data_IF_676599997824
#
_entry.id   IF_676599997824
#
_cell.length_a   1.000
_cell.length_b   1.000
_cell.length_c   1.000
_cell.angle_alpha   90.00
_cell.angle_beta   90.00
_cell.angle_gamma   90.00
#
_symmetry.space_group_name_H-M   'P 1'
#
loop_
_entity.id
_entity.type
_entity.pdbx_description
1 polymer ?
#
# COMPACT_ATOMS: atom_id res chain seq x y z
N UNK A 1 -2.17 -9.47 6.47
CA UNK A 1 -0.53 -9.88 5.70
C UNK A 1 0.21 -10.86 6.57
N UNK A 2 0.93 -11.57 6.27
CA UNK A 2 2.45 -12.43 6.59
C UNK A 2 3.62 -11.93 6.79
N UNK A 3 4.35 -11.79 8.19
CA UNK A 3 5.50 -10.65 8.21
C UNK A 3 6.78 -11.29 7.73
N UNK A 4 7.68 -11.00 6.82
CA UNK A 4 8.99 -10.95 6.20
C UNK A 4 9.69 -12.52 6.84
N UNK A 5 9.54 -12.61 7.82
CA UNK A 5 10.53 -14.00 8.77
C UNK A 5 9.76 -14.66 8.35
N UNK A 6 8.56 -15.12 8.01
CA UNK A 6 8.02 -16.54 7.98
C UNK A 6 8.09 -17.38 6.40
N UNK A 7 7.72 -18.42 6.34
CA UNK A 7 7.76 -19.31 5.41
C UNK A 7 6.88 -18.42 4.15
N UNK A 8 7.96 -18.72 2.93
CA UNK A 8 7.19 -18.08 1.42
C UNK A 8 5.85 -18.48 1.34
N UNK A 9 4.88 -17.34 1.34
CA UNK A 9 3.68 -17.71 0.73
C UNK A 9 3.43 -17.33 -0.84
N UNK A 10 3.10 -18.31 -1.24
CA UNK A 10 2.94 -18.02 -2.61
C UNK A 10 0.97 -17.12 -2.32
N UNK A 11 0.83 -15.85 -3.05
CA UNK A 11 -0.74 -15.53 -3.18
C UNK A 11 -0.64 -15.69 -4.91
N UNK A 12 -2.38 -16.70 -5.32
CA UNK A 12 -2.09 -17.08 -6.12
C UNK A 12 -3.40 -15.98 -7.15
N UNK A 13 -3.29 -14.74 -6.70
CA UNK A 13 -3.77 -13.69 -7.74
C UNK A 13 -3.32 -12.65 -8.13
N UNK A 14 -3.23 -12.26 -9.47
CA UNK A 14 -2.60 -11.29 -9.72
C UNK A 14 -2.70 -9.99 -8.82
N UNK A 15 -2.16 -8.91 -9.27
CA UNK A 15 -2.10 -7.74 -8.52
C UNK A 15 -0.81 -6.61 -9.44
N UNK A 16 -0.86 -5.40 -9.15
CA UNK A 16 -0.38 -4.26 -9.72
C UNK A 16 0.05 -3.32 -8.41
N UNK A 17 1.03 -2.91 -8.55
CA UNK A 17 1.71 -1.77 -7.69
C UNK A 17 2.23 -0.85 -8.18
N UNK A 18 1.83 0.23 -7.75
CA UNK A 18 1.70 1.98 -7.94
C UNK A 18 2.77 2.49 -6.87
N UNK A 19 3.96 3.29 -7.04
CA UNK A 19 4.71 3.66 -6.69
C UNK A 19 4.89 5.54 -6.96
N UNK A 20 3.93 6.19 -6.36
CA UNK A 20 4.31 7.44 -6.56
C UNK A 20 5.99 7.81 -6.21
N UNK A 21 6.02 8.96 -7.13
CA UNK A 21 7.37 9.36 -7.25
C UNK A 21 7.81 10.38 -5.70
N UNK A 22 6.56 10.93 -5.10
CA UNK A 22 6.84 12.65 -4.15
C UNK A 22 5.50 11.82 -3.40
N UNK A 23 5.27 10.53 -3.04
CA UNK A 23 4.12 10.51 -2.16
C UNK A 23 4.73 9.83 -1.10
N UNK A 24 4.11 9.47 0.35
CA UNK A 24 5.04 9.13 1.13
C UNK A 24 3.56 7.45 1.65
N UNK A 25 3.39 6.89 0.08
CA UNK A 25 2.57 5.60 0.50
C UNK A 25 2.77 4.60 -1.00
N UNK A 26 2.76 3.99 -1.03
CA UNK A 26 2.39 3.00 -2.00
C UNK A 26 0.76 2.31 -2.33
N UNK A 27 0.62 1.72 -3.34
CA UNK A 27 -0.94 0.82 -3.69
C UNK A 27 -0.71 -0.15 -4.40
N UNK A 28 -1.05 -1.69 -3.85
CA UNK A 28 -1.01 -2.97 -4.35
C UNK A 28 -2.64 -2.56 -4.64
N UNK A 29 -3.20 -2.95 -6.09
CA UNK A 29 -4.10 -3.32 -6.77
C UNK A 29 -4.44 -5.11 -6.67
N UNK A 30 -5.41 -5.61 -6.12
CA UNK A 30 -5.41 -7.27 -5.92
C UNK A 30 -6.54 -7.21 -6.96
N UNK A 31 -6.23 -8.40 -8.09
CA UNK A 31 -7.51 -8.65 -8.44
C UNK A 31 -8.16 -10.09 -7.37
N UNK A 32 -9.49 -10.45 -7.87
CA UNK A 32 -10.33 -11.64 -7.50
C UNK A 32 -9.41 -12.50 -7.25
N UNK A 33 -9.58 -13.54 -6.56
CA UNK A 33 -10.49 -13.84 -5.29
C UNK A 33 -10.24 -12.79 -4.37
N UNK A 34 -8.97 -11.95 -3.74
CA UNK A 34 -8.33 -11.49 -3.14
C UNK A 34 -9.48 -10.80 -2.12
N UNK A 35 -9.54 -10.72 -0.77
CA UNK A 35 -10.75 -10.11 0.16
C UNK A 35 -9.93 -8.30 0.08
N UNK A 36 -8.45 -8.27 0.52
CA UNK A 36 -8.37 -7.10 0.20
C UNK A 36 -8.30 -7.08 -0.98
N UNK A 37 -8.89 -5.61 -1.37
CA UNK A 37 -8.84 -5.02 -2.94
C UNK A 37 -7.61 -4.13 -3.02
N UNK A 38 -7.83 -3.20 -2.31
CA UNK A 38 -6.34 -2.28 -2.11
C UNK A 38 -6.26 -2.70 -1.10
N UNK A 39 -4.25 -2.41 -0.79
CA UNK A 39 -3.21 -2.60 0.15
C UNK A 39 -2.61 -1.26 0.54
N UNK A 40 -2.60 -0.27 1.00
CA UNK A 40 -1.05 0.78 0.49
C UNK A 40 -0.53 0.92 2.26
N UNK A 41 0.72 0.73 1.75
CA UNK A 41 2.22 0.81 2.55
C UNK A 41 2.16 1.99 2.39
N UNK A 42 2.61 2.60 4.10
CA UNK A 42 2.63 4.01 4.68
C UNK A 42 4.40 4.06 4.35
N UNK A 43 5.05 4.69 3.36
CA UNK A 43 6.57 4.52 3.23
C UNK A 43 6.92 5.80 3.16
N UNK A 44 8.65 5.74 3.34
CA UNK A 44 9.33 7.43 2.95
C UNK A 44 8.88 7.60 0.91
N UNK A 45 8.92 8.49 0.74
CA UNK A 45 8.84 8.65 -1.11
C UNK A 45 9.89 7.82 -1.26
N UNK A 46 9.70 7.82 -2.67
CA UNK A 46 10.46 6.83 -3.55
C UNK A 46 11.53 7.46 -4.25
N UNK A 47 12.80 6.59 -4.20
CA UNK A 47 14.28 7.07 -4.29
C UNK A 47 14.36 5.86 -5.48
N UNK A 48 13.86 6.85 -7.18
CA UNK A 48 14.78 5.79 -8.20
C UNK A 48 15.90 6.02 -8.68
N UNK A 49 16.71 4.70 -8.15
CA UNK A 49 18.29 5.05 -8.71
C UNK A 49 18.27 4.66 -9.94
N UNK A 50 17.63 4.12 -10.82
CA UNK A 50 17.78 3.89 -11.86
C UNK A 50 16.20 3.28 -12.67
N UNK A 51 16.38 3.01 -14.00
CA UNK A 51 15.34 3.13 -14.71
C UNK A 51 14.78 1.27 -14.26
N UNK A 52 14.88 0.37 -13.19
CA UNK A 52 15.32 -0.57 -12.74
C UNK A 52 15.24 -0.82 -11.31
N UNK A 53 15.46 0.00 -10.10
CA UNK A 53 15.74 0.22 -8.92
C UNK A 53 15.23 1.30 -8.30
N UNK A 54 14.12 1.07 -7.46
CA UNK A 54 13.57 1.86 -6.69
C UNK A 54 13.29 1.35 -5.32
N UNK A 55 13.69 2.41 -4.14
CA UNK A 55 14.03 1.71 -3.23
C UNK A 55 13.10 3.15 -2.55
N UNK A 56 12.37 2.20 -0.98
CA UNK A 56 11.52 3.19 0.15
C UNK A 56 12.22 2.47 1.22
N UNK A 57 11.67 3.33 2.78
CA UNK A 57 11.62 2.40 3.78
C UNK A 57 10.32 2.33 4.30
N UNK A 58 9.62 0.80 4.75
CA UNK A 58 8.28 1.03 4.70
C UNK A 58 7.94 1.61 6.27
N UNK A 59 7.08 2.24 6.62
CA UNK A 59 7.21 2.92 8.16
C UNK A 59 5.90 2.02 9.22
N UNK A 60 5.62 0.76 8.50
CA UNK A 60 4.64 0.11 9.27
C UNK A 60 3.01 -0.01 9.46
N UNK A 61 2.76 1.49 8.85
CA UNK A 61 1.51 1.86 9.21
C UNK A 61 0.75 1.61 7.57
N UNK A 62 -0.69 1.21 7.34
CA UNK A 62 -1.36 0.33 6.90
C UNK A 62 -2.45 1.05 6.30
N UNK A 63 -2.83 1.46 5.02
CA UNK A 63 -4.36 1.36 4.64
C UNK A 63 -4.93 0.33 3.79
N UNK A 64 -6.20 -0.16 4.56
CA UNK A 64 -6.91 -1.41 3.75
C UNK A 64 -8.08 -0.75 3.14
N UNK A 65 -8.19 -1.49 1.92
CA UNK A 65 -9.31 -1.59 1.26
C UNK A 65 -10.31 -2.69 1.35
N UNK A 66 -11.51 -2.96 1.73
CA UNK A 66 -12.35 -4.67 2.08
C UNK A 66 -12.76 -4.69 0.41
N UNK A 67 -12.86 -5.63 -0.26
CA UNK A 67 -13.79 -6.31 -1.45
C UNK A 67 -15.13 -6.65 -1.01
N UNK A 68 -15.01 -6.78 -0.06
CA UNK A 68 -16.54 -7.79 0.53
C UNK A 68 -17.30 -6.58 0.64
N UNK A 69 -17.31 -5.29 1.38
CA UNK A 69 -18.06 -4.84 2.28
C UNK A 69 -18.33 -3.58 1.72
N UNK A 70 -16.78 -3.05 0.94
CA UNK A 70 -16.71 -1.58 0.60
C UNK A 70 -15.47 -1.22 1.82
N UNK A 71 -14.91 -1.29 3.21
CA UNK A 71 -14.68 -0.80 4.00
C UNK A 71 -12.99 -0.45 3.90
N UNK A 72 -13.03 0.70 4.25
CA UNK A 72 -11.64 1.30 4.49
C UNK A 72 -10.83 0.90 5.95
N UNK A 73 -9.87 0.80 6.34
CA UNK A 73 -9.39 0.66 7.62
C UNK A 73 -7.58 0.95 7.19
N UNK A 74 -7.43 1.71 8.62
CA UNK A 74 -5.99 1.62 8.89
C UNK A 74 -5.50 0.36 10.10
N UNK A 75 -4.62 0.04 9.40
CA UNK A 75 -3.78 -1.07 10.33
C UNK A 75 -2.78 -1.08 10.47
N UNK A 76 -2.25 -1.92 11.53
CA UNK A 76 -0.97 -1.51 12.21
C UNK A 76 -0.21 -0.38 12.92
N UNK A 77 -1.27 0.36 13.38
CA UNK A 77 -0.92 1.16 14.18
C UNK A 77 -0.54 1.53 15.54
N UNK A 78 -0.76 0.40 16.09
CA UNK A 78 0.13 -0.29 17.40
C UNK A 78 1.56 -0.34 17.11
N UNK A 79 1.85 -1.07 15.64
CA UNK A 79 2.92 -1.24 15.65
C UNK A 79 3.51 -0.15 14.77
N UNK A 80 3.26 0.98 14.21
CA UNK A 80 4.15 2.22 14.04
C UNK A 80 3.93 2.83 15.44
N UNK A 81 3.41 2.75 16.53
CA UNK A 81 3.67 3.03 17.66
C UNK A 81 4.54 2.53 18.25
N UNK A 82 5.34 1.56 18.39
CA UNK A 82 6.07 0.85 18.83
C UNK A 82 7.24 0.99 18.35
N UNK A 83 6.94 1.08 16.72
CA UNK A 83 8.80 0.80 15.63
C UNK A 83 9.24 1.93 15.97
N UNK A 84 8.36 3.27 15.92
CA UNK A 84 8.64 4.98 15.99
C UNK A 84 9.49 5.11 16.98
N UNK A 85 9.46 4.53 18.29
CA UNK A 85 10.26 4.67 19.58
C UNK A 85 11.33 3.43 19.55
N UNK A 86 11.13 2.55 19.00
CA UNK A 86 12.12 1.21 19.22
C UNK A 86 13.29 1.40 18.21
N UNK A 87 12.94 2.27 16.91
CA UNK A 87 13.81 2.76 15.99
C UNK A 87 14.34 4.18 15.85
N UNK A 88 13.50 4.92 16.85
CA UNK A 88 13.85 6.14 16.47
C UNK A 88 13.57 7.40 15.61
N UNK A 89 12.08 6.82 15.56
CA UNK A 89 11.76 7.50 13.86
C UNK A 89 12.02 9.21 14.13
N UNK A 90 12.50 9.76 13.38
CA UNK A 90 12.23 11.84 13.09
C UNK A 90 10.98 11.98 13.46
N UNK A 91 10.45 13.09 14.23
CA UNK A 91 9.50 13.85 13.96
C UNK A 91 8.84 13.92 13.12
N UNK A 92 9.35 14.79 12.12
CA UNK A 92 8.99 14.67 10.67
C UNK A 92 8.47 13.37 9.87
N UNK A 93 9.32 12.46 9.85
CA UNK A 93 8.64 10.92 9.58
C UNK A 93 7.58 10.80 9.76
N UNK A 94 7.25 11.22 11.27
CA UNK A 94 5.83 10.54 12.20
C UNK A 94 5.13 11.31 11.63
N UNK A 95 5.35 12.65 11.55
CA UNK A 95 3.90 13.11 10.90
C UNK A 95 3.89 13.15 9.75
N UNK A 96 4.43 13.02 8.89
CA UNK A 96 4.12 12.89 7.37
C UNK A 96 3.41 11.37 7.00
N UNK A 97 3.92 10.35 7.96
CA UNK A 97 3.11 8.93 7.68
C UNK A 97 1.90 9.08 7.87
N UNK A 98 1.53 9.69 9.37
CA UNK A 98 0.26 10.04 9.80
C UNK A 98 -0.79 10.64 9.23
N UNK A 99 -0.23 12.35 8.33
CA UNK A 99 -0.88 12.75 7.42
C UNK A 99 -0.78 11.85 6.37
N UNK A 100 -0.21 11.28 5.63
CA UNK A 100 -0.69 10.07 4.80
C UNK A 100 -1.42 9.57 4.83
N UNK A 101 -0.97 8.49 6.20
CA UNK A 101 -2.74 7.38 6.46
C UNK A 101 -3.83 8.15 6.21
N UNK A 102 -3.89 9.09 7.21
CA UNK A 102 -5.23 10.13 7.50
C UNK A 102 -5.75 10.40 5.67
N UNK A 103 -4.73 11.07 4.92
CA UNK A 103 -5.15 11.55 3.19
C UNK A 103 -5.97 10.33 2.70
N UNK A 104 -4.72 8.89 2.80
CA UNK A 104 -5.59 7.98 2.15
C UNK A 104 -6.67 6.79 2.47
N UNK A 105 -7.07 6.99 4.05
CA UNK A 105 -8.25 6.94 4.55
C UNK A 105 -9.58 7.58 3.66
N UNK A 106 -8.95 8.55 3.56
CA UNK A 106 -10.00 9.74 2.56
C UNK A 106 -10.35 9.13 1.40
N UNK A 107 -9.28 8.92 0.82
CA UNK A 107 -9.12 8.95 -1.12
C UNK A 107 -9.26 7.99 -1.71
N UNK A 108 -9.10 6.56 -0.23
CA UNK A 108 -9.58 4.95 -0.80
C UNK A 108 -10.99 5.02 -0.50
N UNK A 109 -11.75 5.68 0.66
CA UNK A 109 -12.85 5.69 0.96
C UNK A 109 -13.60 6.65 0.07
N UNK A 110 -13.41 7.65 -0.49
CA UNK A 110 -14.18 8.25 -1.58
C UNK A 110 -13.83 7.58 -2.92
N UNK A 111 -13.07 7.03 -3.38
CA UNK A 111 -12.66 5.80 -4.12
C UNK A 111 -12.12 7.43 -5.65
N UNK A 112 -11.20 8.35 -4.60
CA UNK A 112 -10.68 9.13 -5.83
C UNK A 112 -9.28 8.21 -6.70
N UNK A 113 -9.24 8.65 -7.70
CA UNK A 113 -8.17 7.91 -8.60
C UNK A 113 -7.15 8.51 -7.66
N UNK A 114 -6.18 7.28 -7.88
CA UNK A 114 -5.83 6.01 -8.41
C UNK A 114 -6.78 4.86 -8.01
N UNK A 115 -7.89 5.40 -6.69
CA UNK A 115 -8.46 4.00 -5.61
C UNK A 115 -9.98 3.79 -6.69
N UNK A 116 -10.19 4.95 -7.68
CA UNK A 116 -11.20 4.21 -8.47
C UNK A 116 -11.15 3.54 -9.62
N UNK A 117 -11.04 3.63 -10.83
CA UNK A 117 -11.06 2.71 -11.69
C UNK A 117 -9.39 2.66 -12.38
N UNK A 118 -8.94 3.85 -12.12
CA UNK A 118 -7.50 3.63 -13.02
C UNK A 118 -6.04 2.09 -12.96
N UNK A 119 -6.37 1.68 -12.02
CA UNK A 119 -5.90 0.63 -12.07
C UNK A 119 -5.93 -0.89 -12.86
N UNK A 120 -7.52 -1.00 -13.21
CA UNK A 120 -8.45 -2.08 -13.99
C UNK A 120 -7.63 -2.22 -15.14
N UNK A 121 -6.92 -1.41 -16.10
CA UNK A 121 -6.43 -1.49 -16.81
C UNK A 121 -5.11 -2.38 -16.95
N UNK A 122 -4.19 -2.04 -16.05
CA UNK A 122 -2.73 -2.19 -15.51
C UNK A 122 -3.51 -3.74 -15.11
N UNK A 123 -4.39 -4.27 -14.30
CA UNK A 123 -4.56 -5.67 -13.81
C UNK A 123 -5.08 -6.52 -15.04
N UNK A 124 -5.49 -5.89 -15.60
CA UNK A 124 -6.43 -6.70 -17.16
C UNK A 124 -4.72 -7.33 -17.69
N UNK A 125 -4.03 -6.68 -17.80
CA UNK A 125 -2.72 -7.03 -18.21
C UNK A 125 -2.20 -7.94 -17.79
N UNK A 126 -1.83 -8.36 -16.48
CA UNK A 126 -1.33 -9.17 -15.94
C UNK A 126 -2.23 -10.20 -14.80
N UNK A 127 -3.43 -10.28 -15.07
CA UNK A 127 -4.82 -11.59 -14.04
C UNK A 127 -5.26 -12.60 -15.45
N UNK A 128 -3.86 -12.91 -17.08
CA UNK A 128 -4.20 -13.84 -17.77
C UNK A 128 -5.84 -13.63 -18.61
N UNK A 129 -6.49 -13.21 -18.09
CA UNK A 129 -7.55 -12.68 -19.40
C UNK A 129 -6.58 -11.87 -21.03
N UNK A 130 -6.31 -12.34 -21.42
CA UNK A 130 -5.82 -12.07 -22.59
C UNK A 130 -7.28 -11.41 -23.33
N UNK A 131 -7.72 -10.91 -23.81
CA UNK A 131 -8.44 -10.41 -25.01
C UNK A 131 -8.71 -11.98 -25.80
#
# INVERSE_FOLDING_TARGET
MRKGYGPMVSIACAHVVLIPRDAWWTAAFNAPPRETEIYCDIATPAEWRSSHEVSMVDLDLDVLRKRTDGSTLMDDEDEFAEHQVRYGYPADVIAEAEAAGRWLMDAVDGRAEPFGDASRAWLAMVDGERP
#
